data_IF_486272810861
#
_entry.id   IF_486272810861
#
_cell.length_a   1.000
_cell.length_b   1.000
_cell.length_c   1.000
_cell.angle_alpha   90.00
_cell.angle_beta   90.00
_cell.angle_gamma   90.00
#
_symmetry.space_group_name_H-M   'P 1'
#
loop_
_entity.id
_entity.type
_entity.pdbx_description
1 polymer ?
#
# COMPACT_ATOMS: atom_id res chain seq x y z
N UNK A 1 7.87 -9.77 55.23
CA UNK A 1 8.57 -9.65 54.34
C UNK A 1 8.22 -10.88 52.85
N UNK A 2 8.38 -12.29 53.37
CA UNK A 2 8.20 -12.74 51.93
C UNK A 2 6.90 -13.25 51.64
N UNK A 3 5.91 -12.70 52.24
CA UNK A 3 4.69 -13.14 51.88
C UNK A 3 3.94 -12.22 50.65
N UNK A 4 4.40 -10.92 50.98
CA UNK A 4 4.57 -9.78 50.01
C UNK A 4 5.18 -9.85 48.84
N UNK A 5 6.36 -10.39 48.51
CA UNK A 5 6.98 -10.58 47.34
C UNK A 5 6.48 -11.68 46.71
N UNK A 6 5.64 -12.59 46.70
CA UNK A 6 4.62 -13.75 45.96
C UNK A 6 3.77 -12.43 45.39
N UNK A 7 3.39 -12.14 46.11
CA UNK A 7 2.14 -11.38 45.61
C UNK A 7 2.41 -10.42 44.33
N UNK A 8 3.68 -9.42 45.04
CA UNK A 8 4.04 -8.59 44.00
C UNK A 8 4.43 -9.04 42.67
N UNK A 9 5.42 -10.49 42.83
CA UNK A 9 5.54 -11.26 41.56
C UNK A 9 4.03 -11.61 40.64
N UNK A 10 3.19 -12.12 41.26
CA UNK A 10 1.77 -12.72 40.64
C UNK A 10 1.11 -11.91 40.14
N UNK A 11 1.28 -10.03 40.36
CA UNK A 11 0.90 -8.78 39.60
C UNK A 11 1.89 -8.64 38.89
N UNK A 12 3.07 -8.67 38.97
CA UNK A 12 3.57 -8.24 37.63
C UNK A 12 3.75 -9.48 36.72
N UNK A 13 3.68 -10.92 36.84
CA UNK A 13 3.29 -11.56 35.55
C UNK A 13 1.81 -11.49 35.13
N UNK A 14 0.92 -10.77 36.04
CA UNK A 14 -0.13 -10.79 35.66
C UNK A 14 -0.67 -9.30 34.00
N UNK A 15 0.29 -8.35 35.20
CA UNK A 15 0.39 -7.29 33.83
C UNK A 15 0.82 -7.38 33.04
N UNK A 16 2.22 -8.03 33.27
CA UNK A 16 2.73 -8.48 31.76
C UNK A 16 2.14 -9.48 30.78
N UNK A 17 1.53 -10.17 31.06
CA UNK A 17 0.83 -11.63 30.49
C UNK A 17 -0.69 -10.48 29.77
N UNK A 18 -1.38 -9.81 31.03
CA UNK A 18 -2.19 -8.97 29.79
C UNK A 18 -1.89 -7.97 28.85
N UNK A 19 -0.70 -7.14 29.04
CA UNK A 19 0.17 -6.23 28.67
C UNK A 19 0.17 -6.76 26.78
N UNK A 20 1.06 -7.96 26.81
CA UNK A 20 1.10 -8.92 26.12
C UNK A 20 -0.17 -9.59 25.32
N UNK A 21 -1.28 -10.02 26.03
CA UNK A 21 -2.95 -10.42 25.24
C UNK A 21 -3.53 -8.64 24.52
N UNK A 22 -3.35 -7.76 25.25
CA UNK A 22 -3.78 -6.39 24.63
C UNK A 22 -3.38 -5.98 23.52
N UNK A 23 -1.86 -6.01 23.39
CA UNK A 23 -0.97 -5.24 22.94
C UNK A 23 -1.22 -5.59 21.28
N UNK A 24 -1.44 -6.34 20.69
CA UNK A 24 -2.17 -6.60 19.22
C UNK A 24 -3.30 -6.02 19.15
N UNK A 25 -4.40 -5.61 19.97
CA UNK A 25 -5.47 -4.96 19.33
C UNK A 25 -5.82 -3.24 20.05
N UNK A 26 -4.35 -2.91 20.76
CA UNK A 26 -3.77 -1.67 20.84
C UNK A 26 -3.03 -1.39 19.74
N UNK A 27 -2.23 -2.07 19.14
CA UNK A 27 -1.97 -1.70 17.88
C UNK A 27 -2.24 -1.71 16.94
N UNK A 28 -3.43 -2.77 16.74
CA UNK A 28 -4.16 -2.30 15.43
C UNK A 28 -5.06 -1.00 15.37
N UNK A 29 -5.99 -0.76 16.89
CA UNK A 29 -6.63 0.69 17.14
C UNK A 29 -5.38 1.65 16.99
N UNK A 30 -4.41 1.75 17.13
CA UNK A 30 -3.39 2.97 16.96
C UNK A 30 -3.32 2.88 15.47
N UNK A 31 -2.86 1.92 14.50
CA UNK A 31 -2.45 2.15 13.29
C UNK A 31 -3.84 2.28 12.27
N UNK A 32 -4.83 2.07 12.58
CA UNK A 32 -6.14 2.64 12.14
C UNK A 32 -6.94 4.00 12.53
N UNK A 33 -6.37 4.27 13.50
CA UNK A 33 -6.73 6.01 13.55
C UNK A 33 -5.33 6.63 13.20
N UNK A 34 -4.37 6.17 12.47
CA UNK A 34 -3.04 7.01 11.98
C UNK A 34 -3.73 6.65 10.30
N UNK A 35 -4.14 5.72 10.11
CA UNK A 35 -4.66 5.33 8.85
C UNK A 35 -5.70 6.43 8.13
N UNK A 36 -6.73 6.17 8.94
CA UNK A 36 -7.97 7.42 8.71
C UNK A 36 -7.58 8.66 8.69
N UNK A 37 -6.61 9.34 9.22
CA UNK A 37 -6.13 10.59 9.74
C UNK A 37 -5.51 10.71 8.17
N UNK A 38 -4.41 9.87 8.07
CA UNK A 38 -3.68 9.85 6.52
C UNK A 38 -4.46 10.38 5.50
N UNK A 39 -5.50 9.87 5.34
CA UNK A 39 -6.73 9.72 4.37
C UNK A 39 -7.12 10.70 4.27
N UNK A 40 -7.59 11.06 5.59
CA UNK A 40 -8.44 12.69 5.83
C UNK A 40 -7.71 14.35 5.48
N UNK A 41 -6.42 14.00 5.68
CA UNK A 41 -5.10 14.59 5.70
C UNK A 41 -5.40 14.82 4.29
N UNK A 42 -5.13 13.81 3.79
CA UNK A 42 -5.01 13.88 2.21
C UNK A 42 -5.94 14.22 1.19
N UNK A 43 -7.49 14.21 2.10
CA UNK A 43 -8.22 14.75 1.00
C UNK A 43 -8.25 16.11 1.75
N UNK A 44 -8.48 16.37 2.30
CA UNK A 44 -8.57 18.01 2.98
C UNK A 44 -7.37 18.84 1.80
N UNK A 45 -6.45 18.23 1.17
CA UNK A 45 -5.29 18.72 0.74
C UNK A 45 -6.05 19.00 -0.90
N UNK A 46 -6.33 18.00 -1.22
CA UNK A 46 -7.02 17.43 -2.94
C UNK A 46 -8.43 18.51 -2.38
N UNK A 47 -9.27 18.89 -1.47
CA UNK A 47 -10.01 20.34 -1.60
C UNK A 47 -9.62 21.84 -1.87
N UNK A 48 -8.22 21.93 -1.48
CA UNK A 48 -7.63 23.09 -1.64
C UNK A 48 -7.12 23.17 -2.81
N UNK A 49 -6.61 22.41 -4.28
CA UNK A 49 -5.41 22.50 -5.22
C UNK A 49 -6.17 22.80 -6.33
N UNK A 50 -5.84 23.46 -7.30
CA UNK A 50 -6.26 24.39 -8.25
C UNK A 50 -6.84 23.19 -9.66
N UNK A 51 -7.75 22.87 -10.37
CA UNK A 51 -7.27 22.27 -11.71
C UNK A 51 -5.84 22.30 -12.56
N UNK A 52 -5.26 23.31 -12.19
CA UNK A 52 -3.94 23.68 -12.98
C UNK A 52 -3.03 22.97 -11.87
N UNK A 53 -2.96 22.97 -10.80
CA UNK A 53 -2.02 21.98 -10.10
C UNK A 53 -2.77 20.32 -10.55
N UNK A 54 -3.97 20.38 -10.49
CA UNK A 54 -4.30 19.00 -10.90
C UNK A 54 -3.56 18.36 -12.41
N UNK A 55 -3.63 19.40 -13.04
CA UNK A 55 -3.21 18.49 -14.73
C UNK A 55 -1.27 18.71 -14.42
N UNK A 56 -1.13 19.55 -14.03
CA UNK A 56 0.50 19.52 -13.84
C UNK A 56 0.81 17.83 -12.83
N UNK A 57 0.03 17.64 -12.04
CA UNK A 57 0.41 16.61 -11.33
C UNK A 57 0.17 15.30 -11.86
N UNK A 58 -0.57 15.00 -13.21
CA UNK A 58 -1.03 14.16 -13.72
C UNK A 58 -0.06 13.81 -15.13
N UNK A 59 0.41 15.15 -15.46
CA UNK A 59 1.17 15.08 -16.40
C UNK A 59 2.91 14.49 -16.04
N UNK A 60 3.02 15.21 -15.01
CA UNK A 60 4.69 14.43 -14.33
C UNK A 60 4.61 13.29 -14.14
N UNK A 61 3.25 12.48 -13.38
CA UNK A 61 3.08 10.78 -13.54
C UNK A 61 3.09 10.45 -14.78
N UNK A 62 2.39 10.80 -15.50
CA UNK A 62 2.47 9.85 -17.61
C UNK A 62 3.82 10.14 -17.46
N UNK A 63 3.98 11.38 -17.63
CA UNK A 63 5.07 11.18 -18.08
C UNK A 63 6.46 9.91 -17.63
N UNK A 64 6.28 9.76 -16.26
CA UNK A 64 6.91 8.74 -15.61
C UNK A 64 6.61 7.67 -16.17
N UNK A 65 5.17 6.97 -16.20
CA UNK A 65 4.49 5.89 -17.31
C UNK A 65 5.35 5.77 -18.01
N UNK A 66 5.07 6.55 -19.28
CA UNK A 66 6.09 6.51 -20.37
C UNK A 66 7.48 6.42 -20.63
N UNK A 67 8.25 6.84 -19.50
CA UNK A 67 9.53 6.78 -19.97
C UNK A 67 9.57 4.99 -19.00
N UNK A 68 8.91 4.47 -18.29
CA UNK A 68 8.58 3.48 -17.48
C UNK A 68 8.47 2.28 -18.61
N UNK A 69 6.95 2.23 -19.30
CA UNK A 69 6.88 1.45 -20.77
C UNK A 69 7.90 1.60 -21.63
N UNK A 70 8.34 2.42 -22.16
CA UNK A 70 9.57 2.47 -23.10
C UNK A 70 10.78 1.69 -22.65
N UNK A 71 11.00 1.58 -21.80
CA UNK A 71 12.36 1.00 -20.82
C UNK A 71 12.35 -0.20 -20.48
N UNK A 72 11.17 -0.69 -20.60
CA UNK A 72 10.46 -2.22 -19.94
C UNK A 72 10.27 -2.31 -18.19
N UNK A 73 10.19 -0.66 -17.76
CA UNK A 73 10.06 -0.92 -15.94
C UNK A 73 10.94 0.22 -15.90
N UNK A 74 11.16 1.24 -14.74
CA UNK A 74 11.77 2.18 -14.67
C UNK A 74 12.87 2.06 -13.67
N UNK A 75 14.49 1.86 -13.49
CA UNK A 75 15.02 1.18 -12.68
C UNK A 75 15.81 2.62 -12.50
N UNK A 76 15.21 3.18 -10.78
CA UNK A 76 16.02 4.14 -10.17
C UNK A 76 17.81 3.96 -9.74
N UNK A 77 18.64 4.60 -10.58
CA UNK A 77 19.78 4.20 -10.45
C UNK A 77 20.63 5.56 -9.47
N UNK A 78 19.91 6.97 -9.33
CA UNK A 78 20.36 7.82 -8.72
C UNK A 78 19.29 8.00 -7.79
N UNK A 79 19.95 9.48 -6.86
CA UNK A 79 19.11 9.86 -5.63
C UNK A 79 18.91 11.25 -6.59
N UNK A 80 18.70 11.77 -7.19
CA UNK A 80 17.89 12.75 -8.06
C UNK A 80 16.52 11.68 -8.44
N UNK A 81 16.88 10.41 -9.25
CA UNK A 81 15.46 9.71 -9.87
C UNK A 81 14.74 9.13 -8.80
N UNK A 82 15.10 8.99 -7.37
CA UNK A 82 14.48 8.55 -6.10
C UNK A 82 14.01 10.13 -6.28
N UNK A 83 14.54 10.88 -5.78
CA UNK A 83 13.78 12.19 -5.12
C UNK A 83 12.61 12.69 -6.05
N UNK A 84 12.68 12.43 -7.55
CA UNK A 84 11.76 12.90 -8.40
C UNK A 84 11.13 12.26 -8.32
N UNK A 85 10.98 10.74 -8.57
CA UNK A 85 9.63 9.89 -8.19
C UNK A 85 9.27 10.09 -6.73
N UNK A 86 10.06 10.71 -5.52
CA UNK A 86 9.23 10.81 -4.29
C UNK A 86 7.92 11.77 -4.85
N UNK A 87 8.82 12.71 -5.38
CA UNK A 87 7.38 14.04 -5.87
C UNK A 87 6.33 13.70 -6.36
N UNK A 88 6.93 13.00 -7.19
CA UNK A 88 5.02 12.69 -8.08
C UNK A 88 4.31 12.18 -7.25
N UNK A 89 3.04 12.55 -7.34
CA UNK A 89 1.61 12.27 -6.44
C UNK A 89 1.96 13.10 -5.15
N UNK A 90 2.58 13.57 -4.29
CA UNK A 90 3.14 13.77 -3.55
C UNK A 90 2.61 14.97 -3.05
N UNK A 91 1.74 15.24 -2.93
CA UNK A 91 0.65 16.94 -2.64
C UNK A 91 0.99 17.19 -1.43
N UNK A 92 1.15 16.63 -0.49
CA UNK A 92 0.99 17.12 1.05
C UNK A 92 2.87 16.59 2.00
N UNK A 93 4.13 16.37 0.75
CA UNK A 93 5.01 16.03 1.08
C UNK A 93 5.26 15.23 2.20
N UNK A 94 4.25 14.41 2.43
CA UNK A 94 4.42 13.00 3.43
C UNK A 94 4.59 11.88 2.38
N UNK A 95 4.77 11.86 1.19
CA UNK A 95 4.77 10.65 0.26
C UNK A 95 3.89 9.91 0.27
N UNK A 96 2.42 10.39 0.66
CA UNK A 96 1.16 9.96 0.25
C UNK A 96 1.04 10.12 -0.76
N UNK A 97 0.62 8.87 -1.82
CA UNK A 97 0.21 9.64 -3.42
C UNK A 97 -1.36 9.17 -3.50
N UNK A 98 -2.24 8.87 -2.69
CA UNK A 98 -3.74 8.50 -2.65
C UNK A 98 -3.94 7.14 -1.24
N UNK A 99 -5.08 6.39 -1.59
CA UNK A 99 -5.60 5.76 -1.03
C UNK A 99 -6.44 4.43 -1.91
N UNK A 100 -6.23 3.30 -1.18
CA UNK A 100 -7.20 2.28 -1.56
C UNK A 100 -8.48 1.64 -0.71
N UNK A 101 -9.64 1.42 -1.51
CA UNK A 101 -10.50 1.01 -0.69
C UNK A 101 -10.71 -0.42 -1.37
N UNK A 102 -11.28 -1.54 -0.54
CA UNK A 102 -11.47 -2.73 -1.01
C UNK A 102 -12.87 -3.46 -0.49
N UNK A 103 -13.89 -3.09 -1.28
CA UNK A 103 -15.43 -2.80 -0.12
C UNK A 103 -14.87 -4.40 0.25
N UNK A 104 -15.08 -5.66 -0.66
CA UNK A 104 -16.02 -6.88 0.05
C UNK A 104 -14.60 -7.54 1.00
N UNK A 105 -14.00 -7.24 1.25
CA UNK A 105 -13.01 -7.02 2.27
C UNK A 105 -12.95 -6.15 3.56
N UNK A 106 -13.57 -5.00 3.69
CA UNK A 106 -13.49 -3.97 4.15
C UNK A 106 -12.01 -3.55 4.01
N UNK A 107 -11.45 -3.09 3.67
CA UNK A 107 -10.08 -2.50 3.70
C UNK A 107 -10.08 -1.34 3.37
N UNK A 108 -9.90 -0.03 3.55
CA UNK A 108 -9.51 1.38 3.20
C UNK A 108 -7.83 1.75 3.98
N UNK A 109 -6.52 1.79 3.11
CA UNK A 109 -5.28 1.78 3.41
C UNK A 109 -4.85 2.89 2.51
N UNK A 110 -3.70 3.69 2.90
CA UNK A 110 -3.11 5.09 2.30
C UNK A 110 -2.46 4.47 1.62
N UNK A 111 -1.83 4.95 0.52
CA UNK A 111 -0.73 4.13 -0.56
C UNK A 111 0.25 5.63 -0.36
N UNK A 112 1.64 4.71 -0.41
CA UNK A 112 2.88 5.65 -0.09
C UNK A 112 3.87 5.01 -1.52
N UNK A 113 5.04 5.74 -1.40
CA UNK A 113 5.62 6.32 -2.51
C UNK A 113 6.73 4.36 -1.99
N UNK A 114 6.91 4.72 -0.55
CA UNK A 114 8.07 3.37 -0.20
C UNK A 114 7.22 2.17 0.29
N UNK A 115 8.60 1.10 0.49
CA UNK A 115 7.96 0.19 1.02
C UNK A 115 8.68 -0.40 2.29
N UNK A 116 9.25 0.32 2.71
CA UNK A 116 9.94 0.26 4.06
C UNK A 116 8.60 -0.54 4.73
N UNK A 117 9.77 -0.98 5.91
CA UNK A 117 9.00 -2.13 6.93
C UNK A 117 7.97 -1.20 7.79
N UNK A 118 8.05 0.06 8.23
CA UNK A 118 7.97 0.86 9.10
C UNK A 118 6.31 1.43 8.14
N UNK A 119 6.29 1.35 6.65
CA UNK A 119 5.08 1.96 5.88
C UNK A 119 4.61 0.77 6.07
N UNK A 120 5.01 -0.05 5.27
CA UNK A 120 4.13 -1.53 5.33
C UNK A 120 3.16 -2.20 6.54
N UNK A 121 3.58 -1.62 7.56
CA UNK A 121 2.68 -1.66 9.11
C UNK A 121 1.46 -1.26 8.94
N UNK A 122 1.24 0.02 8.06
CA UNK A 122 0.07 0.76 8.45
C UNK A 122 -0.32 1.17 6.76
N UNK A 123 -0.16 0.89 5.65
CA UNK A 123 -0.03 1.25 4.99
C UNK A 123 0.30 0.37 3.19
N UNK A 124 -0.10 0.78 2.74
CA UNK A 124 0.48 -0.04 0.88
C UNK A 124 1.49 0.65 0.70
N UNK A 125 2.29 0.12 0.16
CA UNK A 125 3.46 1.04 -0.88
C UNK A 125 3.44 0.27 -2.07
N UNK A 126 4.27 1.49 -2.41
CA UNK A 126 4.35 1.57 -4.31
C UNK A 126 5.81 1.26 -4.38
N UNK A 127 5.58 -0.16 -5.61
CA UNK A 127 6.99 -0.42 -5.94
C UNK A 127 7.31 0.59 -7.45
N UNK A 128 8.32 1.20 -6.90
CA UNK A 128 9.07 2.12 -7.37
C UNK A 128 9.70 2.08 -9.01
N UNK A 129 9.78 0.42 -9.46
CA UNK A 129 9.64 0.06 -10.57
C UNK A 129 8.99 -0.62 -11.74
N UNK A 130 7.81 0.12 -11.19
CA UNK A 130 6.48 -0.17 -11.92
C UNK A 130 5.21 1.56 -12.27
N UNK A 131 4.19 0.72 -12.91
CA UNK A 131 4.12 1.98 -13.22
C UNK A 131 3.20 2.73 -12.17
N UNK A 132 2.94 4.20 -11.75
CA UNK A 132 2.14 4.76 -11.43
C UNK A 132 0.73 4.87 -11.52
N UNK A 133 -0.12 4.98 -10.61
CA UNK A 133 -1.83 4.73 -10.89
C UNK A 133 -2.01 5.95 -11.00
N UNK A 134 -1.92 6.15 -12.62
CA UNK A 134 -2.83 7.22 -13.31
C UNK A 134 -3.77 6.52 -14.26
N UNK A 135 -4.06 5.18 -14.25
CA UNK A 135 -4.73 4.42 -15.30
C UNK A 135 -4.07 4.94 -16.94
N UNK A 136 -4.89 4.27 -17.87
CA UNK A 136 -4.48 3.86 -18.91
C UNK A 136 -4.01 2.91 -19.57
N UNK A 137 -3.69 2.85 -20.94
CA UNK A 137 -2.98 1.74 -21.86
C UNK A 137 -1.23 2.04 -21.29
N UNK A 138 -1.10 0.61 -21.52
CA UNK A 138 0.05 0.21 -21.14
C UNK A 138 0.94 0.70 -19.60
N UNK A 139 0.31 0.20 -19.25
CA UNK A 139 0.52 0.59 -17.24
C UNK A 139 0.42 -0.69 -16.47
N UNK A 140 1.02 -0.73 -15.35
CA UNK A 140 0.66 -2.05 -14.22
C UNK A 140 1.37 -1.43 -13.21
N UNK A 141 0.26 -1.05 -12.16
CA UNK A 141 0.84 -0.79 -10.95
C UNK A 141 1.16 -1.84 -9.74
N UNK A 142 2.15 -1.53 -9.12
CA UNK A 142 2.35 -2.95 -8.34
C UNK A 142 2.01 -2.07 -6.64
N UNK A 143 1.37 -3.08 -5.82
CA UNK A 143 0.90 -2.38 -4.33
C UNK A 143 1.14 -3.62 -3.54
N UNK A 144 2.60 -3.41 -2.61
CA UNK A 144 3.24 -4.49 -1.81
C UNK A 144 1.92 -3.81 -0.53
N UNK A 145 1.99 -5.40 0.61
CA UNK A 145 1.34 -4.93 2.14
C UNK A 145 1.61 -6.10 2.82
N UNK A 146 2.44 -6.14 3.81
CA UNK A 146 2.56 -7.23 4.36
C UNK A 146 1.74 -8.00 5.48
N UNK A 147 0.91 -7.17 5.97
CA UNK A 147 0.01 -7.24 7.04
C UNK A 147 -1.25 -6.78 7.27
N UNK A 148 -1.73 -5.64 6.00
CA UNK A 148 -2.64 -4.88 6.47
C UNK A 148 -3.78 -6.01 4.67
N UNK A 149 -2.99 -6.89 3.87
CA UNK A 149 -4.20 -7.29 2.84
C UNK A 149 -3.81 -8.68 3.92
N UNK A 150 -3.88 -9.13 4.74
CA UNK A 150 -4.41 -10.55 5.13
C UNK A 150 -5.38 -11.23 4.66
N UNK A 151 -6.46 -10.28 4.43
CA UNK A 151 -8.20 -11.26 3.76
C UNK A 151 -7.64 -10.87 2.73
N UNK A 152 -6.26 -10.73 1.63
CA UNK A 152 -6.71 -10.66 0.23
C UNK A 152 -6.96 -12.23 -0.64
N UNK A 153 -6.89 -12.90 0.27
CA UNK A 153 -7.25 -14.31 0.00
C UNK A 153 -8.48 -14.58 -0.19
N UNK A 154 -9.30 -13.84 0.23
CA UNK A 154 -10.87 -13.89 0.33
C UNK A 154 -11.53 -13.24 -1.02
N UNK A 155 -10.37 -12.40 -1.48
CA UNK A 155 -10.91 -12.34 -2.87
C UNK A 155 -11.34 -13.08 -4.17
N UNK A 156 -11.89 -12.79 -4.95
CA UNK A 156 -12.47 -13.91 -5.66
C UNK A 156 -12.26 -12.83 -7.33
N UNK A 157 -12.39 -13.87 -8.55
CA UNK A 157 -12.41 -13.31 -9.78
C UNK A 157 -13.86 -12.35 -10.02
N UNK A 158 -14.01 -11.21 -10.29
CA UNK A 158 -15.44 -10.29 -10.23
C UNK A 158 -15.24 -9.24 -9.40
N UNK A 159 -14.10 -9.53 -7.89
CA UNK A 159 -14.36 -8.46 -7.02
C UNK A 159 -13.84 -7.06 -7.37
N UNK A 160 -14.26 -5.81 -6.77
CA UNK A 160 -13.65 -4.85 -7.30
C UNK A 160 -13.05 -3.69 -6.21
N UNK A 161 -12.33 -2.82 -6.56
CA UNK A 161 -11.61 -2.28 -5.97
C UNK A 161 -11.23 -0.87 -6.75
N UNK A 162 -10.78 -0.10 -5.48
CA UNK A 162 -10.90 1.18 -5.98
C UNK A 162 -9.28 2.07 -5.62
N UNK A 163 -8.92 2.77 -6.32
CA UNK A 163 -7.83 3.39 -5.79
C UNK A 163 -8.16 5.17 -6.01
N UNK A 164 -8.17 6.08 -5.13
CA UNK A 164 -8.37 7.44 -4.88
C UNK A 164 -7.17 8.28 -5.12
N UNK A 165 -6.76 8.30 -6.07
CA UNK A 165 -6.20 8.88 -6.66
C UNK A 165 -6.06 10.56 -6.82
N UNK A 166 -5.68 11.25 -6.46
CA UNK A 166 -5.89 13.19 -6.69
C UNK A 166 -7.24 13.33 -6.82
N UNK A 167 -7.96 13.57 -7.77
CA UNK A 167 -9.25 13.98 -8.17
C UNK A 167 -9.98 13.21 -8.74
N UNK A 168 -9.38 11.34 -9.03
CA UNK A 168 -9.83 10.69 -10.07
C UNK A 168 -10.31 9.24 -9.08
N UNK A 169 -10.67 8.92 -9.87
CA UNK A 169 -11.69 7.21 -8.89
C UNK A 169 -10.80 5.97 -9.91
N UNK A 170 -9.78 5.59 -10.19
CA UNK A 170 -10.00 4.27 -10.61
C UNK A 170 -10.41 3.26 -10.25
N UNK A 171 -11.19 2.19 -10.92
CA UNK A 171 -11.49 1.49 -10.47
C UNK A 171 -10.92 0.06 -11.52
N UNK A 172 -10.88 -1.16 -10.27
CA UNK A 172 -10.13 -2.35 -11.23
C UNK A 172 -11.11 -3.70 -10.44
N UNK A 173 -11.15 -4.41 -11.59
CA UNK A 173 -11.89 -5.53 -11.28
C UNK A 173 -10.81 -7.04 -11.18
N UNK A 174 -10.95 -7.46 -10.25
CA UNK A 174 -10.13 -8.88 -9.98
C UNK A 174 -9.84 -9.86 -11.14
N UNK A 175 -9.62 -10.05 -12.17
CA UNK A 175 -9.45 -11.26 -13.07
C UNK A 175 -8.07 -12.46 -12.67
N UNK A 176 -7.66 -11.69 -12.24
CA UNK A 176 -6.62 -13.10 -11.57
C UNK A 176 -6.28 -13.44 -9.99
N UNK A 177 -5.95 -14.79 -9.63
CA UNK A 177 -5.54 -14.61 -8.18
C UNK A 177 -4.39 -15.67 -8.28
N UNK A 178 -3.21 -15.39 -8.26
CA UNK A 178 -2.20 -16.18 -8.53
C UNK A 178 -1.08 -16.31 -7.14
N UNK A 179 -0.85 -17.79 -6.76
CA UNK A 179 0.40 -17.15 -5.69
C UNK A 179 1.43 -18.33 -6.47
N UNK A 180 2.87 -17.31 -6.42
CA UNK A 180 3.61 -17.36 -6.61
C UNK A 180 5.03 -17.93 -5.64
N UNK A 181 6.34 -17.64 -6.25
CA UNK A 181 7.67 -17.95 -5.48
C UNK A 181 7.73 -16.30 -4.83
N UNK A 182 8.70 -16.10 -4.10
CA UNK A 182 9.41 -14.54 -4.10
C UNK A 182 9.47 -13.96 -4.52
N UNK A 183 10.74 -14.11 -5.98
CA UNK A 183 11.26 -13.93 -6.61
C UNK A 183 10.78 -14.26 -8.15
N UNK A 184 9.49 -14.43 -8.35
CA UNK A 184 9.18 -14.87 -9.58
C UNK A 184 7.90 -13.35 -10.06
N UNK A 185 8.78 -12.78 -10.62
CA UNK A 185 8.44 -11.43 -11.40
C UNK A 185 7.33 -11.41 -12.58
N UNK A 186 7.60 -12.70 -13.30
CA UNK A 186 7.26 -12.76 -14.61
C UNK A 186 5.88 -12.39 -15.24
N UNK A 187 4.93 -12.36 -13.74
CA UNK A 187 3.47 -11.93 -13.55
C UNK A 187 3.47 -10.13 -13.73
N UNK A 188 4.62 -9.36 -12.94
CA UNK A 188 4.54 -8.50 -12.85
C UNK A 188 4.90 -7.27 -13.55
N UNK A 189 5.06 -7.38 -15.26
CA UNK A 189 5.47 -6.74 -16.19
C UNK A 189 4.38 -6.03 -16.40
N UNK A 190 5.12 -4.77 -17.25
CA UNK A 190 4.01 -4.11 -18.02
C UNK A 190 3.69 -4.85 -19.54
N UNK A 191 1.94 -5.10 -19.92
CA UNK A 191 1.51 -5.11 -20.80
C UNK A 191 1.30 -4.47 -21.77
N UNK A 192 1.28 -4.24 -22.95
CA UNK A 192 1.16 -3.67 -24.09
C UNK A 192 -0.11 -3.33 -24.25
N UNK A 193 -0.66 -2.04 -23.93
CA UNK A 193 -2.28 -1.53 -24.25
C UNK A 193 -3.32 -2.48 -23.16
N UNK A 194 -2.49 -2.55 -22.60
CA UNK A 194 -3.60 -3.28 -20.77
C UNK A 194 -3.37 -2.14 -19.72
N UNK A 195 -4.31 -1.68 -18.74
CA UNK A 195 -4.33 -0.95 -17.70
C UNK A 195 -4.12 -2.03 -16.44
N UNK A 196 -3.22 -2.65 -15.24
CA UNK A 196 -3.35 -3.06 -14.50
C UNK A 196 -3.01 -2.82 -13.40
N UNK A 197 -3.29 -3.44 -11.96
CA UNK A 197 -3.17 -3.02 -10.35
C UNK A 197 -2.74 -4.35 -10.01
N UNK A 198 -2.04 -4.79 -9.67
CA UNK A 198 -1.46 -6.04 -8.95
C UNK A 198 -1.70 -5.62 -7.21
N UNK A 199 -2.11 -6.41 -6.29
CA UNK A 199 -2.14 -6.00 -4.98
C UNK A 199 -1.06 -7.52 -4.71
N UNK A 200 -0.51 -7.21 -3.57
CA UNK A 200 0.84 -8.03 -3.35
C UNK A 200 0.72 -8.17 -1.80
N UNK A 201 0.83 -9.25 -1.01
CA UNK A 201 0.79 -10.13 0.21
C UNK A 201 1.92 -11.29 0.06
N UNK A 202 2.10 -11.42 1.37
CA UNK A 202 2.96 -12.48 1.65
C UNK A 202 1.52 -14.02 2.11
N UNK A 203 2.23 -15.37 1.48
CA UNK A 203 1.65 -16.44 1.83
C UNK A 203 1.97 -17.43 2.14
N UNK A 204 1.39 -18.29 3.04
CA UNK A 204 0.52 -18.26 3.71
C UNK A 204 1.05 -17.24 4.96
N UNK A 205 -0.32 -16.79 5.87
CA UNK A 205 0.15 -15.80 6.70
C UNK A 205 1.06 -16.36 8.03
N UNK A 206 1.98 -15.51 8.35
CA UNK A 206 3.21 -16.01 9.45
C UNK A 206 3.81 -16.91 8.96
N UNK A 207 4.14 -17.37 7.66
CA UNK A 207 4.88 -18.23 7.33
C UNK A 207 5.77 -17.33 6.00
N UNK A 208 4.93 -17.11 5.30
CA UNK A 208 5.62 -15.86 4.45
C UNK A 208 6.53 -16.69 3.05
N UNK A 209 6.11 -17.87 2.75
CA UNK A 209 7.11 -18.23 1.67
C UNK A 209 6.67 -18.49 0.63
N UNK A 210 5.67 -17.47 0.53
CA UNK A 210 5.40 -16.87 -1.50
C UNK A 210 4.99 -15.85 -1.13
N UNK A 211 4.09 -15.83 -2.25
CA UNK A 211 3.59 -14.44 -3.15
C UNK A 211 2.13 -14.48 -3.47
N UNK A 212 1.43 -13.98 -2.60
CA UNK A 212 0.11 -13.86 -3.17
C UNK A 212 -0.31 -12.75 -4.22
N UNK A 213 -0.80 -12.80 -5.51
CA UNK A 213 -0.69 -11.43 -6.00
C UNK A 213 -2.32 -11.86 -6.68
N UNK A 214 -3.00 -10.69 -6.79
CA UNK A 214 -4.09 -10.38 -6.66
C UNK A 214 -4.23 -9.29 -7.78
#
# INVERSE_FOLDING_TARGET
MKKNLSTILLVIIFFTGLSLLLYPSVSDYYNSFHQTRAIADYENVMENLSEEDYNLLWEAAREYNQNAATNGGYIITSDEQQSWYESLLNTNGTGMMGHIEIPSIRVSLPIYHNTEDSVLQFAVGHLNWSSLPVGGESTHCLFPSAKLFTNLDRLTEGDIFKLYILDSVLTYQVDQINVVEPDDIEKLGIIDGGDFCTLITCTPYGVNTHRLLV
#
